data_IF_628094196255
#
_entry.id   IF_628094196255
#
_cell.length_a   1.000
_cell.length_b   1.000
_cell.length_c   1.000
_cell.angle_alpha   90.00
_cell.angle_beta   90.00
_cell.angle_gamma   90.00
#
_symmetry.space_group_name_H-M   'P 1'
#
loop_
_entity.id
_entity.type
_entity.pdbx_description
1 polymer ?
#
# COMPACT_ATOMS: atom_id res chain seq x y z
N UNK A 1 11.89 12.47 -10.74
CA UNK A 1 11.42 11.40 -10.47
C UNK A 1 10.99 11.61 -9.02
N UNK A 2 9.69 12.05 -8.79
CA UNK A 2 9.57 12.45 -6.77
C UNK A 2 9.11 11.67 -6.47
N UNK A 3 9.20 11.47 -5.13
CA UNK A 3 8.09 10.41 -4.05
C UNK A 3 7.21 11.24 -3.35
N UNK A 4 5.51 10.40 -3.88
CA UNK A 4 4.43 11.20 -3.91
C UNK A 4 3.84 10.93 -2.67
N UNK A 5 4.33 9.16 -2.20
CA UNK A 5 3.33 8.44 -1.14
C UNK A 5 4.52 7.38 -0.66
N UNK A 6 4.28 7.14 1.10
CA UNK A 6 5.20 5.79 1.45
C UNK A 6 4.31 4.95 2.35
N UNK A 7 4.17 4.08 2.40
CA UNK A 7 3.42 3.36 3.60
C UNK A 7 4.27 2.21 4.33
N UNK A 8 4.48 1.96 5.33
CA UNK A 8 5.43 1.20 6.47
C UNK A 8 4.62 -0.23 7.17
N UNK A 9 5.19 -1.20 6.56
CA UNK A 9 4.54 -2.73 7.43
C UNK A 9 4.61 -2.20 8.94
N UNK A 10 3.82 -3.27 9.08
CA UNK A 10 3.05 -2.88 11.04
C UNK A 10 4.97 -3.83 11.42
N UNK A 11 4.89 -5.20 10.94
CA UNK A 11 5.99 -6.13 10.77
C UNK A 11 6.56 -7.23 9.79
N UNK A 12 7.77 -6.90 9.82
CA UNK A 12 8.02 -7.82 8.23
C UNK A 12 7.96 -7.71 6.74
N UNK A 13 8.33 -7.98 6.08
CA UNK A 13 8.24 -7.77 4.63
C UNK A 13 6.73 -8.05 4.08
N UNK A 14 6.83 -7.05 2.73
CA UNK A 14 5.67 -6.91 2.08
C UNK A 14 5.66 -7.97 1.01
N UNK A 15 4.68 -8.50 0.93
CA UNK A 15 4.88 -9.73 -0.38
C UNK A 15 3.86 -9.59 -1.71
N UNK A 16 3.31 -8.36 -1.40
CA UNK A 16 2.13 -8.41 -2.82
C UNK A 16 1.92 -6.82 -2.39
N UNK A 17 1.57 -6.52 -3.51
CA UNK A 17 0.95 -5.00 -3.54
C UNK A 17 -0.10 -5.09 -4.81
N UNK A 18 -1.67 -4.49 -5.20
CA UNK A 18 -2.45 -4.42 -6.21
C UNK A 18 -2.85 -3.02 -6.13
N UNK A 19 -3.76 -2.42 -7.02
CA UNK A 19 -4.09 -1.30 -6.91
C UNK A 19 -5.38 -1.34 -7.57
N UNK A 20 -5.89 -0.78 -6.55
CA UNK A 20 -7.47 -0.48 -6.95
C UNK A 20 -7.59 -0.15 -8.48
N UNK A 21 -8.69 -0.31 -9.16
CA UNK A 21 -9.11 0.25 -10.31
C UNK A 21 -9.04 1.78 -10.77
N UNK A 22 -9.69 2.33 -9.68
CA UNK A 22 -10.10 3.74 -9.37
C UNK A 22 -8.60 4.58 -9.18
N UNK A 23 -7.78 3.96 -9.02
CA UNK A 23 -6.11 4.52 -8.75
C UNK A 23 -6.19 5.00 -7.40
N UNK A 24 -7.19 4.67 -6.52
CA UNK A 24 -7.60 5.76 -4.97
C UNK A 24 -7.40 4.92 -4.20
N UNK A 25 -6.65 3.64 -4.21
CA UNK A 25 -5.68 2.55 -3.19
C UNK A 25 -4.80 2.11 -3.65
N UNK A 26 -4.35 1.60 -2.54
CA UNK A 26 -3.08 0.31 -2.55
C UNK A 26 -2.96 -0.40 -1.51
N UNK A 27 -3.39 -1.84 -1.62
CA UNK A 27 -3.68 -2.53 -1.34
C UNK A 27 -1.97 -3.59 -1.09
N UNK A 28 -1.96 -3.81 0.20
CA UNK A 28 -0.17 -5.06 0.59
C UNK A 28 -0.74 -5.66 1.43
N UNK A 29 -0.14 -6.96 1.29
CA UNK A 29 -0.10 -8.12 2.29
C UNK A 29 1.10 -8.44 2.12
N UNK A 30 1.68 -9.23 3.62
CA UNK A 30 2.61 -9.59 4.11
C UNK A 30 2.49 -10.33 5.27
N UNK A 31 4.26 -10.19 6.01
CA UNK A 31 4.26 -11.34 6.97
C UNK A 31 3.62 -10.97 8.78
N UNK A 32 3.10 -9.63 8.91
CA UNK A 32 2.67 -9.27 9.91
C UNK A 32 0.94 -9.29 9.93
N UNK A 33 0.38 -10.63 9.79
CA UNK A 33 -0.93 -11.13 9.19
C UNK A 33 -1.92 -10.18 9.23
N UNK A 34 -1.46 -8.90 8.62
CA UNK A 34 -2.46 -7.49 8.06
C UNK A 34 -2.37 -7.72 6.53
N UNK A 35 -3.25 -7.10 6.25
CA UNK A 35 -3.57 -6.44 4.92
C UNK A 35 -3.75 -4.71 5.35
N UNK A 36 -2.50 -4.31 4.77
CA UNK A 36 -2.62 -2.60 4.78
C UNK A 36 -3.53 -2.42 3.49
N UNK A 37 -4.27 -1.03 3.86
CA UNK A 37 -4.90 0.12 2.76
C UNK A 37 -4.72 1.31 2.62
N UNK A 38 -3.86 1.74 2.12
CA UNK A 38 -3.47 2.75 1.49
C UNK A 38 -4.19 3.24 0.67
N UNK A 39 -5.21 4.74 1.19
CA UNK A 39 -5.70 5.34 0.52
C UNK A 39 -4.54 6.74 -0.21
N UNK A 40 -4.66 7.16 -1.20
CA UNK A 40 -4.07 7.95 -1.96
C UNK A 40 -5.14 8.53 -2.64
N UNK A 41 -5.30 9.81 -2.58
CA UNK A 41 -6.39 10.77 -3.62
C UNK A 41 -4.98 12.12 -4.25
N UNK A 42 -5.13 12.19 -5.79
CA UNK A 42 -3.92 12.85 -6.32
C UNK A 42 -4.36 14.76 -5.97
N UNK A 43 -5.68 14.59 -6.19
CA UNK A 43 -6.58 15.54 -6.59
C UNK A 43 -6.90 16.94 -5.05
#
# INVERSE_FOLDING_TARGET
>A
MELVAYMKSYFGGLLCVCWSPDGKYVATGGEDDFITLFYFDPN
#
